data_IF_449791330612
#
_entry.id   IF_449791330612
#
_cell.length_a   1.000
_cell.length_b   1.000
_cell.length_c   1.000
_cell.angle_alpha   90.00
_cell.angle_beta   90.00
_cell.angle_gamma   90.00
#
_symmetry.space_group_name_H-M   'P 1'
#
loop_
_entity.id
_entity.type
_entity.pdbx_description
1 polymer ?
#
# COMPACT_ATOMS: atom_id res chain seq x y z
N UNK A 1 -15.49 3.84 -7.83
CA UNK A 1 -15.58 1.93 -8.46
C UNK A 1 -14.84 1.83 -9.31
N UNK A 2 -14.14 0.60 -9.34
CA UNK A 2 -13.29 0.40 -10.27
C UNK A 2 -14.45 -0.55 -11.34
N UNK A 3 -13.89 -0.63 -12.87
CA UNK A 3 -14.92 -1.38 -13.26
C UNK A 3 -14.57 -2.89 -13.13
N UNK A 4 -15.55 -3.90 -13.48
CA UNK A 4 -15.86 -5.12 -13.08
C UNK A 4 -15.05 -6.22 -14.19
N UNK A 5 -14.83 -7.17 -14.18
CA UNK A 5 -13.74 -7.76 -15.21
C UNK A 5 -14.80 -8.06 -16.53
N UNK A 6 -15.82 -8.66 -16.26
CA UNK A 6 -16.83 -8.90 -17.09
C UNK A 6 -17.01 -7.51 -18.30
N UNK A 7 -17.12 -6.47 -17.74
CA UNK A 7 -17.61 -4.89 -18.38
C UNK A 7 -15.87 -4.55 -19.02
N UNK A 8 -14.55 -4.93 -18.90
CA UNK A 8 -13.45 -4.99 -19.11
C UNK A 8 -13.17 -5.52 -20.80
N UNK A 9 -13.92 -7.60 -20.52
CA UNK A 9 -13.61 -8.08 -21.29
C UNK A 9 -14.56 -7.93 -22.59
N UNK A 10 -15.85 -7.76 -22.13
CA UNK A 10 -17.25 -6.96 -23.11
C UNK A 10 -16.81 -6.10 -23.84
N UNK A 11 -15.91 -5.16 -23.16
CA UNK A 11 -15.99 -3.91 -23.66
C UNK A 11 -14.48 -4.02 -24.58
N UNK A 12 -13.46 -4.75 -24.55
CA UNK A 12 -12.73 -5.07 -25.03
C UNK A 12 -12.65 -5.74 -26.28
N UNK A 13 -13.62 -7.42 -25.92
CA UNK A 13 -13.43 -8.16 -27.09
C UNK A 13 -14.55 -7.65 -27.97
N UNK A 14 -16.00 -7.72 -27.65
CA UNK A 14 -17.35 -7.45 -28.18
C UNK A 14 -17.58 -6.25 -28.72
N UNK A 15 -17.35 -4.75 -28.09
CA UNK A 15 -17.59 -3.67 -28.58
C UNK A 15 -16.77 -3.39 -29.80
N UNK A 16 -16.09 -4.05 -30.35
CA UNK A 16 -15.09 -3.57 -31.47
C UNK A 16 -15.35 -4.57 -32.79
N UNK A 17 -15.98 -6.04 -31.99
CA UNK A 17 -16.22 -7.29 -33.06
C UNK A 17 -17.41 -6.77 -33.86
N UNK A 18 -18.42 -6.19 -34.04
CA UNK A 18 -19.58 -6.30 -34.81
C UNK A 18 -19.03 -5.94 -36.75
N UNK A 19 -19.21 -6.63 -37.68
CA UNK A 19 -19.37 -6.78 -39.03
C UNK A 19 -19.30 -5.42 -39.16
N UNK A 20 -20.00 -4.38 -39.05
CA UNK A 20 -20.50 -2.91 -39.81
C UNK A 20 -19.60 -2.03 -38.96
N UNK A 21 -18.59 -2.40 -37.73
CA UNK A 21 -17.49 -1.50 -37.36
C UNK A 21 -16.71 -1.53 -37.77
N UNK A 22 -16.38 -2.68 -38.26
CA UNK A 22 -14.54 -3.50 -38.77
C UNK A 22 -14.82 -2.77 -40.55
N UNK A 23 -16.15 -2.95 -40.95
CA UNK A 23 -16.19 -3.09 -42.24
C UNK A 23 -17.52 -2.71 -42.34
N UNK A 24 -17.64 -1.65 -42.98
CA UNK A 24 -19.11 -1.02 -43.49
C UNK A 24 -19.77 -1.58 -44.26
N UNK A 25 -21.11 -1.88 -45.21
CA UNK A 25 -21.19 -2.41 -46.51
C UNK A 25 -20.92 -1.35 -47.66
N UNK A 26 -20.51 -0.45 -47.24
CA UNK A 26 -20.16 0.47 -48.29
C UNK A 26 -18.79 0.53 -48.73
N UNK A 27 -18.04 -0.30 -47.91
CA UNK A 27 -16.52 -0.47 -48.28
C UNK A 27 -16.37 -1.77 -48.20
N UNK A 28 -17.01 -2.63 -47.98
CA UNK A 28 -17.32 -4.12 -48.10
C UNK A 28 -17.67 -4.78 -50.01
N UNK A 29 -18.72 -3.71 -50.30
CA UNK A 29 -19.37 -3.55 -51.68
C UNK A 29 -18.19 -2.60 -52.31
N UNK A 30 -17.27 -2.17 -52.10
CA UNK A 30 -16.04 -0.78 -52.82
C UNK A 30 -14.87 -2.27 -53.16
N UNK A 31 -14.83 -3.50 -52.30
CA UNK A 31 -13.99 -4.26 -52.95
C UNK A 31 -14.69 -5.14 -54.37
N UNK A 32 -15.66 -5.03 -54.60
CA UNK A 32 -16.10 -5.71 -55.96
C UNK A 32 -16.07 -5.20 -57.21
N UNK A 33 -15.78 -5.24 -58.28
CA UNK A 33 -15.42 -4.29 -59.52
C UNK A 33 -16.83 -3.99 -59.51
N UNK A 34 -16.84 -2.59 -60.01
CA UNK A 34 -17.66 -1.71 -60.41
C UNK A 34 -18.87 -1.78 -60.93
N UNK A 35 -19.17 -2.98 -62.06
CA UNK A 35 -19.65 -3.59 -62.67
C UNK A 35 -21.04 -4.70 -61.98
N UNK A 36 -20.51 -5.08 -60.92
CA UNK A 36 -20.88 -6.16 -59.70
C UNK A 36 -21.52 -4.99 -58.73
N UNK A 37 -21.09 -4.33 -57.99
CA UNK A 37 -21.46 -3.64 -56.94
C UNK A 37 -23.02 -3.07 -56.82
N UNK A 38 -24.11 -3.57 -57.62
CA UNK A 38 -25.02 -3.17 -57.54
C UNK A 38 -25.93 -4.35 -57.61
N UNK A 39 -25.24 -5.67 -57.60
CA UNK A 39 -25.72 -7.24 -57.69
C UNK A 39 -26.28 -7.43 -56.34
N UNK A 40 -27.35 -8.08 -56.22
CA UNK A 40 -28.52 -8.24 -54.86
C UNK A 40 -27.36 -9.03 -54.06
N UNK A 41 -26.81 -10.17 -54.87
CA UNK A 41 -25.59 -11.35 -53.59
C UNK A 41 -24.71 -10.83 -52.89
N UNK A 42 -24.18 -9.23 -53.49
CA UNK A 42 -23.63 -8.66 -52.14
C UNK A 42 -23.74 -8.66 -51.02
N UNK A 43 -24.94 -7.76 -50.71
CA UNK A 43 -26.11 -7.84 -49.21
C UNK A 43 -26.25 -8.72 -48.76
N UNK A 44 -26.93 -10.03 -49.66
CA UNK A 44 -27.06 -11.44 -48.83
C UNK A 44 -25.48 -12.09 -48.28
N UNK A 45 -24.32 -11.93 -48.93
CA UNK A 45 -23.40 -12.20 -48.22
C UNK A 45 -22.74 -11.63 -47.54
N UNK A 46 -22.85 -10.05 -47.66
CA UNK A 46 -22.37 -9.35 -46.04
C UNK A 46 -23.29 -9.83 -45.24
N UNK A 47 -24.61 -10.34 -44.76
CA UNK A 47 -25.37 -10.72 -43.89
C UNK A 47 -25.09 -11.98 -43.57
N UNK A 48 -24.61 -12.84 -44.70
CA UNK A 48 -23.89 -14.03 -44.35
C UNK A 48 -23.05 -14.26 -43.36
N UNK A 49 -21.66 -12.93 -43.94
CA UNK A 49 -21.13 -12.57 -42.68
C UNK A 49 -21.15 -11.93 -41.51
N UNK A 50 -22.13 -10.94 -41.51
CA UNK A 50 -22.43 -10.28 -40.30
C UNK A 50 -22.99 -11.78 -39.59
N UNK A 51 -23.77 -12.80 -39.93
CA UNK A 51 -24.45 -13.94 -39.32
C UNK A 51 -22.84 -14.84 -38.15
N UNK A 52 -22.50 -15.58 -39.36
CA UNK A 52 -21.09 -16.32 -38.90
C UNK A 52 -20.44 -15.25 -37.80
N UNK A 53 -20.19 -13.95 -37.83
CA UNK A 53 -19.43 -13.34 -37.06
C UNK A 53 -19.85 -12.92 -35.26
N UNK A 54 -21.86 -12.92 -35.67
CA UNK A 54 -22.18 -12.98 -34.66
C UNK A 54 -22.36 -14.54 -34.11
N UNK A 55 -22.31 -15.32 -34.44
CA UNK A 55 -22.22 -16.50 -33.69
C UNK A 55 -20.48 -17.20 -33.32
N UNK A 56 -19.70 -16.11 -33.72
CA UNK A 56 -18.06 -16.21 -33.15
C UNK A 56 -18.43 -15.06 -32.12
N UNK A 57 -19.25 -14.03 -31.97
CA UNK A 57 -18.66 -13.28 -30.68
C UNK A 57 -19.90 -14.21 -29.39
N UNK A 58 -20.84 -14.59 -30.29
CA UNK A 58 -21.25 -15.57 -29.15
C UNK A 58 -20.57 -16.52 -27.99
N UNK A 59 -20.06 -17.25 -28.86
CA UNK A 59 -18.65 -17.91 -28.15
C UNK A 59 -17.62 -17.38 -27.42
N UNK A 60 -17.28 -16.38 -28.23
CA UNK A 60 -16.43 -15.28 -27.30
C UNK A 60 -17.12 -14.74 -26.00
N UNK A 61 -18.62 -14.25 -25.85
CA UNK A 61 -19.42 -14.08 -24.87
C UNK A 61 -19.64 -15.47 -23.74
N UNK A 62 -19.83 -16.61 -24.00
CA UNK A 62 -19.84 -17.87 -23.17
C UNK A 62 -18.57 -18.39 -22.66
N UNK A 63 -17.56 -17.57 -23.34
CA UNK A 63 -16.09 -18.03 -22.74
C UNK A 63 -15.62 -16.42 -21.76
N UNK A 64 -16.29 -15.37 -22.39
CA UNK A 64 -16.41 -14.21 -20.97
C UNK A 64 -16.92 -15.00 -19.60
N UNK A 65 -18.30 -15.55 -19.68
CA UNK A 65 -19.04 -15.19 -18.48
C UNK A 65 -17.90 -17.33 -17.83
N UNK A 66 -17.38 -18.08 -18.37
CA UNK A 66 -16.78 -19.06 -17.87
C UNK A 66 -15.35 -18.24 -17.36
N UNK A 67 -14.33 -17.08 -18.01
CA UNK A 67 -13.56 -16.64 -17.86
C UNK A 67 -13.66 -16.07 -16.13
N UNK A 68 -14.81 -15.11 -15.96
CA UNK A 68 -15.54 -14.65 -14.90
C UNK A 68 -15.15 -15.43 -13.63
N UNK A 69 -15.86 -16.87 -13.72
CA UNK A 69 -16.22 -17.61 -12.85
C UNK A 69 -14.74 -17.83 -12.08
N UNK A 70 -13.86 -18.08 -13.38
CA UNK A 70 -12.53 -18.81 -13.02
C UNK A 70 -11.75 -17.56 -12.45
N UNK A 71 -12.24 -16.33 -12.90
CA UNK A 71 -11.21 -14.67 -12.47
C UNK A 71 -11.46 -15.09 -11.03
N UNK A 72 -13.60 -15.09 -10.28
CA UNK A 72 -13.90 -15.03 -9.20
C UNK A 72 -13.03 -16.06 -8.47
N UNK A 73 -13.06 -17.62 -8.74
CA UNK A 73 -12.24 -18.34 -8.34
C UNK A 73 -10.63 -18.24 -7.33
N UNK A 74 -9.81 -18.21 -8.51
CA UNK A 74 -8.49 -17.59 -8.72
C UNK A 74 -8.50 -16.76 -7.79
N UNK A 75 -9.44 -15.67 -7.47
CA UNK A 75 -9.50 -14.71 -6.53
C UNK A 75 -9.81 -14.76 -5.25
N UNK A 76 -10.50 -15.50 -5.28
CA UNK A 76 -10.47 -16.49 -3.76
C UNK A 76 -9.54 -17.34 -3.27
N UNK A 77 -8.84 -18.29 -4.42
CA UNK A 77 -8.02 -19.12 -3.90
C UNK A 77 -6.79 -18.29 -3.94
N UNK A 78 -6.61 -17.04 -4.41
CA UNK A 78 -5.93 -16.21 -3.70
C UNK A 78 -5.72 -15.48 -2.94
N UNK A 79 -6.76 -14.98 -2.36
CA UNK A 79 -7.68 -14.41 -0.76
C UNK A 79 -7.08 -15.59 0.36
N UNK A 80 -7.50 -16.96 -0.34
CA UNK A 80 -7.70 -18.03 0.52
C UNK A 80 -6.12 -18.19 0.95
N UNK A 81 -4.84 -18.37 -0.23
CA UNK A 81 -3.97 -18.61 -0.06
C UNK A 81 -2.75 -18.05 0.65
N UNK A 82 -3.09 -16.24 0.69
CA UNK A 82 -2.67 -14.99 0.96
C UNK A 82 -2.64 -15.38 2.76
N UNK A 83 -4.10 -15.66 3.23
CA UNK A 83 -4.50 -15.90 4.46
C UNK A 83 -3.66 -16.92 5.40
N UNK A 84 -3.74 -18.21 4.16
CA UNK A 84 -3.08 -19.41 4.89
C UNK A 84 -0.98 -19.47 4.72
N UNK A 85 -1.11 -18.80 3.70
CA UNK A 85 0.55 -18.54 4.21
C UNK A 85 1.14 -17.44 5.06
N UNK A 86 0.37 -16.75 5.47
CA UNK A 86 0.49 -15.43 7.12
C UNK A 86 1.35 -14.84 5.79
N UNK A 87 1.65 -14.82 4.62
CA UNK A 87 1.84 -13.45 3.87
C UNK A 87 1.02 -12.92 3.37
N UNK A 88 -0.23 -12.33 4.84
CA UNK A 88 -0.20 -10.65 4.94
C UNK A 88 0.61 -9.73 5.02
N UNK A 89 0.84 -8.71 3.52
CA UNK A 89 1.88 -8.05 4.00
C UNK A 89 1.15 -6.95 5.15
N UNK A 90 -0.48 -7.38 5.41
CA UNK A 90 -0.19 -6.14 6.54
C UNK A 90 0.13 -7.13 8.14
N UNK A 91 1.42 -6.41 8.56
CA UNK A 91 1.63 -6.97 10.02
C UNK A 91 0.03 -6.87 10.46
N UNK A 92 -0.07 -7.65 11.90
CA UNK A 92 -0.78 -7.01 12.96
C UNK A 92 -0.71 -5.47 13.66
N UNK A 93 0.39 -4.42 13.18
CA UNK A 93 0.40 -3.13 12.99
C UNK A 93 -0.09 -2.37 11.58
N UNK A 94 -0.65 -3.01 10.94
CA UNK A 94 -0.35 -2.67 9.43
C UNK A 94 -2.31 -2.60 9.44
N UNK A 95 -2.76 -3.94 10.20
CA UNK A 95 -4.22 -3.69 10.45
C UNK A 95 -4.40 -2.92 11.72
N UNK A 96 -3.88 -2.13 12.38
CA UNK A 96 -4.13 -1.45 13.02
C UNK A 96 -4.10 0.24 12.58
N UNK A 97 -3.06 0.16 11.76
CA UNK A 97 -2.96 1.21 10.76
C UNK A 97 -4.60 1.80 10.02
N UNK A 98 -5.04 0.83 9.83
CA UNK A 98 -6.05 0.62 8.52
C UNK A 98 -7.29 1.00 9.60
N UNK A 99 -7.66 0.41 10.59
CA UNK A 99 -8.61 -0.03 11.61
C UNK A 99 -8.38 1.86 12.54
N UNK A 100 -7.27 2.83 12.58
CA UNK A 100 -7.58 3.89 13.31
C UNK A 100 -7.82 4.97 11.64
N UNK A 101 -7.12 4.81 10.46
CA UNK A 101 -7.62 5.74 9.41
C UNK A 101 -8.75 5.46 9.98
N UNK A 102 -9.56 4.36 9.62
CA UNK A 102 -11.03 4.73 9.44
C UNK A 102 -11.88 4.89 10.43
N UNK A 103 -11.21 5.00 12.08
CA UNK A 103 -11.84 5.28 13.14
C UNK A 103 -11.91 7.11 13.03
N UNK A 104 -11.04 7.43 12.41
CA UNK A 104 -10.46 9.01 12.42
C UNK A 104 -11.05 9.93 10.92
N UNK A 105 -11.30 8.99 9.78
CA UNK A 105 -11.83 9.51 9.11
C UNK A 105 -12.97 8.91 8.01
N UNK A 106 -13.14 7.37 8.48
CA UNK A 106 -13.82 6.62 8.41
C UNK A 106 -15.44 7.48 8.98
N UNK A 107 -16.77 7.70 7.93
CA UNK A 107 -18.06 8.32 8.17
C UNK A 107 -18.79 7.17 9.85
N UNK A 108 -19.07 7.36 10.84
CA UNK A 108 -19.28 6.88 11.93
C UNK A 108 -20.24 6.50 11.79
N UNK A 109 -20.22 4.88 11.28
CA UNK A 109 -21.35 3.84 11.04
C UNK A 109 -20.72 2.57 11.84
N UNK A 110 -19.86 3.07 12.82
CA UNK A 110 -19.29 2.08 14.03
C UNK A 110 -20.11 1.51 14.87
N UNK A 111 -21.13 0.73 14.22
CA UNK A 111 -21.52 -1.11 14.95
C UNK A 111 -22.20 -1.66 13.94
N UNK A 112 -21.29 -2.97 13.53
CA UNK A 112 -21.45 -3.63 12.77
C UNK A 112 -20.64 -4.91 12.70
N UNK A 113 -19.52 -4.75 13.47
CA UNK A 113 -18.15 -6.16 13.68
C UNK A 113 -18.91 -6.93 14.97
N UNK A 114 -20.34 -6.17 15.76
CA UNK A 114 -21.10 -7.73 16.57
C UNK A 114 -22.02 -8.25 15.68
N UNK A 115 -21.81 -9.01 15.04
CA UNK A 115 -22.40 -10.12 14.52
C UNK A 115 -23.83 -10.11 15.58
N UNK A 116 -25.11 -9.46 15.09
CA UNK A 116 -26.88 -9.93 15.82
C UNK A 116 -27.07 -11.46 15.64
N UNK A 117 -27.88 -11.69 16.53
CA UNK A 117 -27.73 -13.17 16.35
C UNK A 117 -28.97 -14.07 14.75
N UNK A 118 -29.20 -12.99 13.62
CA UNK A 118 -29.60 -13.03 13.02
C UNK A 118 -28.23 -12.82 11.60
N UNK A 119 -27.40 -11.67 12.28
CA UNK A 119 -26.58 -11.38 11.43
C UNK A 119 -25.71 -13.03 11.35
N UNK A 120 -25.22 -13.46 12.39
CA UNK A 120 -24.80 -15.08 13.00
C UNK A 120 -25.24 -15.93 12.13
N UNK A 121 -26.62 -15.98 11.90
CA UNK A 121 -27.00 -16.75 11.51
C UNK A 121 -26.78 -16.70 9.74
N UNK A 122 -27.38 -15.80 9.22
CA UNK A 122 -27.08 -15.49 8.11
C UNK A 122 -25.63 -16.21 7.42
N UNK A 123 -24.15 -15.35 7.89
CA UNK A 123 -23.49 -15.74 7.84
C UNK A 123 -22.42 -16.99 8.03
N UNK A 124 -23.36 -17.97 9.27
CA UNK A 124 -22.92 -19.49 9.19
C UNK A 124 -23.81 -20.13 8.12
N UNK A 125 -25.21 -19.61 7.32
CA UNK A 125 -25.94 -20.38 6.88
C UNK A 125 -25.43 -20.00 5.12
N UNK A 126 -24.57 -18.79 5.07
CA UNK A 126 -23.87 -18.98 4.00
C UNK A 126 -22.88 -19.34 4.09
N UNK A 127 -21.35 -19.52 4.93
CA UNK A 127 -20.65 -20.37 5.13
C UNK A 127 -20.95 -21.92 4.98
N UNK A 128 -21.80 -22.53 5.72
CA UNK A 128 -22.86 -23.76 4.88
C UNK A 128 -22.82 -24.05 3.66
N UNK A 129 -23.41 -22.83 3.12
CA UNK A 129 -23.62 -23.37 1.36
C UNK A 129 -22.36 -23.39 1.05
N UNK A 130 -21.45 -22.66 1.23
CA UNK A 130 -20.38 -22.55 0.55
C UNK A 130 -18.96 -23.67 0.98
N UNK A 131 -18.90 -24.24 1.95
CA UNK A 131 -18.70 -25.56 2.31
C UNK A 131 -19.28 -26.52 1.35
N UNK A 132 -20.43 -26.87 1.25
CA UNK A 132 -21.23 -27.15 0.60
C UNK A 132 -20.66 -27.76 -0.93
N UNK A 133 -20.89 -26.37 -1.42
CA UNK A 133 -20.08 -26.34 -2.46
C UNK A 133 -19.02 -26.39 -2.81
N UNK A 134 -18.07 -26.21 -1.82
CA UNK A 134 -16.83 -26.32 -2.20
C UNK A 134 -16.49 -28.27 -2.13
N UNK A 135 -17.39 -28.72 -1.56
CA UNK A 135 -17.43 -30.36 -1.14
C UNK A 135 -17.77 -30.23 -2.65
N UNK A 136 -18.92 -30.01 -2.98
CA UNK A 136 -19.60 -30.51 -4.45
C UNK A 136 -18.67 -29.96 -6.16
N UNK A 137 -17.83 -29.25 -5.60
CA UNK A 137 -16.82 -28.82 -6.21
C UNK A 137 -15.54 -30.14 -6.91
N UNK A 138 -14.99 -30.14 -5.21
CA UNK A 138 -13.98 -31.07 -5.13
C UNK A 138 -14.37 -32.06 -5.47
N UNK A 139 -15.39 -33.00 -5.23
CA UNK A 139 -16.03 -34.20 -6.25
C UNK A 139 -16.02 -34.07 -7.74
N UNK A 140 -16.66 -32.95 -8.21
CA UNK A 140 -15.71 -32.93 -9.69
C UNK A 140 -14.74 -33.08 -9.72
N UNK A 141 -13.72 -32.77 -9.46
CA UNK A 141 -12.15 -32.10 -9.54
C UNK A 141 -11.96 -34.05 -9.28
N UNK A 142 -12.18 -34.59 -8.34
CA UNK A 142 -11.60 -36.13 -8.36
C UNK A 142 -12.34 -36.78 -9.46
N UNK A 143 -13.33 -36.72 -10.00
CA UNK A 143 -13.93 -37.38 -10.70
C UNK A 143 -13.42 -37.12 -11.94
N UNK A 144 -13.13 -35.81 -12.34
CA UNK A 144 -12.48 -35.74 -13.22
C UNK A 144 -10.46 -35.90 -13.36
N UNK A 145 -10.05 -35.90 -12.22
CA UNK A 145 -8.68 -36.58 -11.99
C UNK A 145 -8.88 -37.89 -12.29
N UNK A 146 -9.87 -38.21 -11.57
CA UNK A 146 -9.55 -40.02 -11.61
C UNK A 146 -10.17 -40.33 -13.62
N UNK A 147 -10.97 -39.34 -13.92
CA UNK A 147 -10.79 -39.58 -15.73
C UNK A 147 -9.66 -40.08 -16.26
N UNK A 148 -9.06 -38.61 -15.75
CA UNK A 148 -7.47 -38.27 -16.71
C UNK A 148 -6.64 -39.41 -16.63
N UNK A 149 -6.63 -39.91 -15.13
CA UNK A 149 -5.55 -41.00 -14.45
C UNK A 149 -6.18 -42.35 -15.14
N UNK A 150 -7.31 -42.79 -15.67
CA UNK A 150 -7.39 -43.58 -16.52
C UNK A 150 -7.33 -43.54 -18.22
N UNK A 151 -7.65 -42.44 -18.49
CA UNK A 151 -7.03 -42.11 -19.58
C UNK A 151 -5.64 -42.00 -19.54
N UNK A 152 -4.47 -41.90 -18.82
CA UNK A 152 -3.31 -41.85 -18.72
C UNK A 152 -2.64 -43.38 -18.80
N UNK A 153 -3.75 -43.91 -17.71
CA UNK A 153 -3.37 -45.55 -17.71
C UNK A 153 -3.51 -45.95 -18.84
N UNK A 154 -4.62 -45.58 -19.67
CA UNK A 154 -4.64 -46.39 -21.29
C UNK A 154 -3.57 -45.85 -21.85
N UNK A 155 -3.10 -44.79 -22.28
CA UNK A 155 -1.89 -43.66 -22.59
C UNK A 155 -0.60 -44.87 -22.41
N UNK A 156 -0.20 -45.05 -20.92
CA UNK A 156 0.39 -45.70 -20.58
C UNK A 156 0.61 -47.30 -20.89
N UNK A 157 -0.77 -47.92 -20.90
CA UNK A 157 -0.76 -48.96 -21.62
C UNK A 157 -0.93 -49.59 -23.07
N UNK A 158 -1.04 -48.34 -24.00
CA UNK A 158 -0.34 -48.68 -25.43
C UNK A 158 0.77 -48.02 -25.58
N UNK A 159 1.62 -47.85 -25.07
CA UNK A 159 3.47 -47.79 -24.53
C UNK A 159 3.31 -49.12 -24.06
N UNK A 160 3.03 -49.61 -23.59
CA UNK A 160 3.23 -50.93 -22.84
C UNK A 160 3.21 -52.00 -23.77
N UNK A 161 1.87 -51.68 -24.30
CA UNK A 161 1.54 -53.12 -25.05
C UNK A 161 1.49 -52.69 -26.78
N UNK A 162 1.71 -51.27 -27.13
CA UNK A 162 3.11 -51.28 -28.56
C UNK A 162 2.39 -50.37 -29.55
N UNK A 163 2.31 -49.12 -29.22
CA UNK A 163 1.83 -47.99 -30.35
C UNK A 163 2.16 -46.40 -30.34
N UNK A 164 3.43 -46.84 -29.10
CA UNK A 164 4.27 -45.47 -29.30
C UNK A 164 5.36 -45.33 -30.68
N UNK A 165 5.32 -45.54 -32.03
CA UNK A 165 5.98 -44.94 -33.26
C UNK A 165 6.31 -43.74 -32.73
N UNK A 166 7.37 -43.23 -31.84
CA UNK A 166 8.04 -41.54 -32.57
C UNK A 166 8.27 -41.76 -33.73
N UNK A 167 8.70 -40.17 -33.76
CA UNK A 167 8.92 -39.60 -35.04
C UNK A 167 11.24 -40.38 -35.19
N UNK A 168 11.56 -41.03 -36.35
CA UNK A 168 12.80 -41.31 -36.30
C UNK A 168 13.43 -40.82 -35.98
N UNK A 169 14.48 -40.51 -35.26
CA UNK A 169 15.86 -40.61 -34.51
C UNK A 169 16.67 -40.02 -32.98
N UNK A 170 15.44 -39.30 -32.48
CA UNK A 170 15.73 -38.41 -31.18
C UNK A 170 16.20 -39.01 -29.97
N UNK A 171 17.00 -39.43 -29.38
CA UNK A 171 17.65 -39.69 -28.07
C UNK A 171 17.74 -38.95 -26.66
N UNK A 172 17.04 -39.60 -25.92
CA UNK A 172 16.46 -38.69 -24.79
C UNK A 172 18.28 -37.83 -23.70
N UNK A 173 19.57 -38.33 -24.49
CA UNK A 173 20.45 -37.53 -24.05
C UNK A 173 21.06 -36.46 -23.94
N UNK A 174 20.68 -36.31 -25.33
CA UNK A 174 20.64 -34.51 -25.99
C UNK A 174 20.22 -33.57 -25.20
N UNK A 175 18.95 -33.79 -24.52
CA UNK A 175 18.11 -32.80 -23.85
C UNK A 175 19.06 -32.10 -22.50
N UNK A 176 19.72 -33.12 -21.55
CA UNK A 176 19.87 -33.23 -20.23
C UNK A 176 21.17 -32.67 -20.33
N UNK A 177 22.28 -32.67 -21.89
CA UNK A 177 23.72 -32.31 -22.25
C UNK A 177 23.41 -30.11 -22.04
N UNK A 178 22.27 -29.84 -22.39
CA UNK A 178 21.95 -28.23 -22.77
C UNK A 178 21.34 -27.68 -21.52
N UNK A 179 21.15 -28.28 -20.49
CA UNK A 179 20.78 -27.34 -19.29
C UNK A 179 22.07 -27.62 -18.29
N UNK A 180 23.01 -28.52 -18.34
CA UNK A 180 24.16 -28.44 -17.75
C UNK A 180 24.94 -27.18 -18.10
N UNK A 181 24.98 -26.76 -19.29
CA UNK A 181 25.70 -25.70 -19.69
C UNK A 181 25.50 -24.33 -19.67
N UNK A 182 23.74 -24.31 -19.07
CA UNK A 182 23.06 -22.89 -18.35
C UNK A 182 23.74 -22.40 -17.16
N UNK A 183 23.68 -23.97 -16.27
CA UNK A 183 24.29 -22.72 -15.11
C UNK A 183 25.87 -22.95 -14.71
N UNK A 184 26.80 -23.61 -15.39
CA UNK A 184 27.77 -22.43 -15.90
C UNK A 184 28.45 -21.39 -15.91
N UNK A 185 27.64 -20.82 -16.49
CA UNK A 185 27.67 -19.13 -16.93
C UNK A 185 27.21 -18.52 -16.11
N UNK A 186 26.28 -18.72 -15.32
CA UNK A 186 25.72 -17.91 -13.87
C UNK A 186 26.83 -17.90 -12.80
N UNK A 187 27.85 -18.63 -12.58
CA UNK A 187 28.73 -18.79 -11.70
C UNK A 187 29.60 -17.49 -11.54
N UNK A 188 29.93 -17.29 -12.79
CA UNK A 188 31.33 -16.41 -13.45
C UNK A 188 30.82 -15.19 -13.10
N UNK A 189 29.74 -14.35 -13.00
CA UNK A 189 29.15 -13.32 -12.77
C UNK A 189 29.28 -12.58 -12.03
N UNK A 190 30.09 -12.86 -10.59
CA UNK A 190 29.23 -12.86 -9.09
C UNK A 190 30.79 -12.85 -7.92
N UNK A 191 31.85 -12.69 -8.31
CA UNK A 191 33.15 -12.40 -8.30
C UNK A 191 33.66 -11.53 -8.71
N UNK A 192 33.61 -10.37 -8.47
CA UNK A 192 34.72 -9.47 -8.78
C UNK A 192 33.88 -7.37 -8.34
N UNK A 193 34.01 -7.19 -7.06
CA UNK A 193 34.60 -5.71 -6.51
C UNK A 193 34.53 -5.75 -5.08
N UNK A 194 35.89 -5.46 -4.65
CA UNK A 194 36.21 -5.07 -3.29
C UNK A 194 37.36 -4.12 -3.29
N UNK A 195 37.71 -3.34 -2.30
CA UNK A 195 38.58 -2.98 -1.73
C UNK A 195 39.22 -1.08 -2.03
N UNK A 196 38.79 -0.43 -0.32
CA UNK A 196 39.64 0.79 0.19
C UNK A 196 39.80 1.92 -1.03
N UNK A 197 40.01 3.48 0.00
CA UNK A 197 40.49 3.13 1.54
C UNK A 197 40.12 5.14 2.24
N UNK A 198 40.44 4.92 3.41
CA UNK A 198 40.63 6.03 4.32
C UNK A 198 40.67 7.72 4.10
N UNK A 199 40.40 8.93 4.45
CA UNK A 199 39.99 9.13 5.70
C UNK A 199 41.26 10.25 6.08
N UNK A 200 40.97 11.58 6.58
CA UNK A 200 41.47 12.59 7.70
C UNK A 200 40.96 13.56 7.70
N UNK A 201 40.95 14.30 8.90
CA UNK A 201 40.72 16.32 9.38
C UNK A 201 41.33 17.51 9.58
N UNK A 202 40.64 18.73 9.22
CA UNK A 202 41.47 19.74 10.49
C UNK A 202 40.54 20.44 11.37
N UNK A 203 40.56 21.24 12.72
CA UNK A 203 39.52 21.62 13.33
C UNK A 203 40.50 23.07 13.24
N UNK A 204 39.51 24.09 13.88
CA UNK A 204 39.24 25.38 13.59
C UNK A 204 38.86 26.45 14.80
N UNK A 205 39.35 26.84 15.62
CA UNK A 205 39.38 27.54 17.07
C UNK A 205 37.71 28.61 16.73
N UNK A 206 37.01 28.73 17.74
CA UNK A 206 35.90 29.48 17.83
C UNK A 206 35.96 30.49 19.15
N UNK A 207 35.29 31.49 18.63
CA UNK A 207 34.91 32.33 19.91
C UNK A 207 33.69 31.48 21.07
N UNK A 208 34.24 32.59 21.89
CA UNK A 208 33.60 31.75 23.87
C UNK A 208 32.42 32.54 24.42
N UNK A 209 31.22 31.95 24.81
CA UNK A 209 30.35 33.05 25.65
C UNK A 209 30.01 31.85 26.90
N UNK A 210 29.84 32.86 27.25
CA UNK A 210 29.45 32.35 29.21
C UNK A 210 27.54 31.28 29.26
N UNK A 211 27.83 30.10 29.72
CA UNK A 211 26.57 29.87 29.66
C UNK A 211 25.92 29.30 31.06
N UNK A 212 25.35 29.62 31.59
CA UNK A 212 24.45 29.09 32.95
C UNK A 212 23.51 27.89 33.20
N UNK A 213 24.11 27.03 34.21
CA UNK A 213 22.92 25.85 34.11
C UNK A 213 21.87 26.19 34.80
N UNK A 214 20.98 25.61 34.43
CA UNK A 214 19.47 26.14 34.97
C UNK A 214 19.40 25.84 36.11
N UNK A 215 18.70 26.90 36.93
CA UNK A 215 18.10 26.84 38.53
C UNK A 215 17.53 25.80 38.18
N UNK A 216 17.04 24.62 39.31
CA UNK A 216 15.55 23.89 39.50
C UNK A 216 14.83 24.58 39.61
N UNK A 217 14.16 24.67 38.48
CA UNK A 217 12.27 25.14 38.69
C UNK A 217 11.10 24.12 39.10
N UNK A 218 10.75 23.91 39.89
CA UNK A 218 9.43 22.81 39.81
C UNK A 218 8.70 22.49 38.70
N UNK A 219 8.52 21.37 37.77
CA UNK A 219 7.85 21.03 36.71
C UNK A 219 6.24 21.65 36.97
N UNK A 220 6.03 22.49 36.14
CA UNK A 220 4.07 22.62 35.89
C UNK A 220 3.82 21.50 35.31
N UNK A 221 2.82 21.38 36.64
CA UNK A 221 2.21 20.62 36.78
C UNK A 221 0.25 20.51 35.71
N UNK A 222 0.85 20.75 34.35
CA UNK A 222 -0.44 20.46 33.36
C UNK A 222 -0.03 19.13 33.25
N UNK A 223 -1.59 18.22 32.95
CA UNK A 223 -1.20 17.26 32.47
C UNK A 223 -1.18 17.25 31.00
N UNK A 224 0.24 16.97 30.22
CA UNK A 224 0.57 16.64 28.80
C UNK A 224 0.19 15.16 28.35
N UNK A 225 -0.67 14.46 27.53
CA UNK A 225 -1.27 13.62 26.97
C UNK A 225 0.12 13.05 25.89
N UNK A 226 1.61 13.64 26.21
CA UNK A 226 2.31 12.93 25.33
C UNK A 226 3.33 11.63 26.41
N UNK A 227 4.48 10.62 25.81
CA UNK A 227 4.82 10.00 26.73
C UNK A 227 5.94 11.06 27.52
N UNK A 228 6.16 10.58 28.73
CA UNK A 228 6.57 11.36 29.01
C UNK A 228 8.33 11.28 29.36
N UNK A 229 8.69 10.03 28.53
CA UNK A 229 10.23 9.92 28.18
C UNK A 229 10.42 10.95 26.77
N UNK A 230 9.14 11.50 25.69
CA UNK A 230 9.60 12.61 25.19
C UNK A 230 9.79 13.97 25.77
N UNK A 231 8.87 13.96 26.96
CA UNK A 231 8.36 15.31 28.13
C UNK A 231 10.26 15.66 28.61
N UNK A 232 10.42 17.27 28.18
CA UNK A 232 11.26 17.41 29.05
C UNK A 232 10.53 17.88 30.45
N UNK A 233 11.27 18.77 31.57
CA UNK A 233 10.37 18.72 32.57
C UNK A 233 9.54 19.63 32.49
N UNK A 234 9.33 20.43 31.52
CA UNK A 234 8.40 21.72 31.44
C UNK A 234 7.23 21.02 30.46
N UNK A 235 6.67 19.85 30.45
CA UNK A 235 6.29 19.21 29.40
C UNK A 235 6.20 19.95 27.63
N UNK A 236 7.48 20.08 27.04
CA UNK A 236 7.84 20.61 25.78
C UNK A 236 8.32 19.11 24.94
N UNK A 237 7.91 19.01 23.87
CA UNK A 237 9.15 18.19 23.03
C UNK A 237 8.98 18.30 21.85
N UNK A 238 10.68 17.83 21.22
CA UNK A 238 11.39 18.09 20.00
C UNK A 238 10.96 16.94 18.89
N UNK A 239 9.79 18.29 18.03
CA UNK A 239 9.38 17.72 16.48
C UNK A 239 10.60 18.08 15.31
N UNK A 240 11.41 17.37 14.63
CA UNK A 240 12.15 17.76 13.64
C UNK A 240 10.74 17.36 12.55
N UNK A 241 10.79 17.98 11.22
CA UNK A 241 10.07 17.77 9.61
C UNK A 241 11.17 17.70 9.08
N UNK A 242 11.25 17.01 7.86
CA UNK A 242 12.25 17.05 6.64
C UNK A 242 11.06 18.13 5.36
N UNK A 243 10.61 19.19 5.83
CA UNK A 243 10.15 19.83 4.65
C UNK A 243 9.64 21.69 5.21
N UNK A 244 8.80 21.97 4.90
CA UNK A 244 8.59 23.22 5.43
C UNK A 244 7.22 22.86 5.79
N UNK A 245 5.98 23.36 6.92
CA UNK A 245 4.94 23.65 7.61
C UNK A 245 4.33 24.85 6.54
N UNK A 246 3.30 24.80 6.07
CA UNK A 246 2.48 26.23 5.31
C UNK A 246 1.20 26.87 6.56
N UNK A 247 1.88 27.30 7.26
CA UNK A 247 0.89 28.03 8.39
C UNK A 247 -0.24 29.15 7.85
N UNK A 248 -1.11 29.37 8.24
CA UNK A 248 -2.09 30.48 7.22
C UNK A 248 -1.10 32.12 8.01
N UNK A 249 -1.05 33.18 7.11
CA UNK A 249 -0.95 34.18 7.27
C UNK A 249 -1.57 35.05 8.16
N UNK A 250 -1.12 35.82 9.11
CA UNK A 250 -2.21 36.55 10.15
C UNK A 250 -3.19 36.98 9.78
N UNK A 251 -3.34 38.12 8.64
CA UNK A 251 -4.51 38.97 8.00
C UNK A 251 -5.38 37.65 7.40
N UNK A 252 -5.40 36.24 7.50
CA UNK A 252 -6.89 35.65 7.47
C UNK A 252 -7.25 34.89 8.36
N UNK A 253 -6.84 34.78 9.65
CA UNK A 253 -7.10 34.11 10.75
C UNK A 253 -8.36 35.28 11.16
N UNK A 254 -8.32 36.52 10.82
CA UNK A 254 -9.38 36.84 11.77
C UNK A 254 -10.83 37.02 11.50
N UNK A 255 -11.55 36.15 10.35
CA UNK A 255 -12.81 35.83 10.27
C UNK A 255 -13.24 34.97 10.74
N UNK A 256 -12.68 34.10 11.69
CA UNK A 256 -13.39 32.83 12.77
C UNK A 256 -13.38 33.10 13.83
N UNK A 257 -13.06 33.81 15.25
CA UNK A 257 -13.10 33.60 15.90
C UNK A 257 -13.76 34.68 17.10
N UNK A 258 -14.29 34.73 18.08
CA UNK A 258 -14.64 36.35 18.78
C UNK A 258 -13.89 36.41 19.63
N UNK A 259 -13.76 37.45 20.59
CA UNK A 259 -13.47 37.93 21.11
C UNK A 259 -13.30 37.79 22.50
N UNK A 260 -11.35 37.14 22.78
CA UNK A 260 -11.02 36.95 24.17
C UNK A 260 -10.08 38.13 24.18
N UNK A 261 -9.63 38.69 25.31
CA UNK A 261 -8.49 39.73 25.54
C UNK A 261 -7.34 39.36 26.55
N UNK A 262 -6.68 38.66 25.95
CA UNK A 262 -5.28 38.89 26.79
C UNK A 262 -4.35 38.10 26.19
N UNK A 263 -3.08 38.10 26.27
CA UNK A 263 -1.64 37.36 26.17
C UNK A 263 -1.18 37.57 24.84
N UNK A 264 0.03 37.86 23.89
CA UNK A 264 0.43 37.95 23.02
C UNK A 264 1.19 36.73 22.40
N UNK A 265 0.62 35.19 22.56
CA UNK A 265 0.85 34.13 21.86
C UNK A 265 -0.49 33.79 21.10
N UNK A 266 0.06 33.44 19.54
CA UNK A 266 -0.75 32.75 18.56
C UNK A 266 -0.36 31.71 18.54
N UNK A 267 -1.93 31.06 18.57
CA UNK A 267 -1.75 29.08 18.23
C UNK A 267 -2.10 28.83 17.18
N UNK A 268 -1.34 27.90 16.48
CA UNK A 268 -2.00 27.59 14.92
C UNK A 268 -2.45 26.05 15.05
N UNK A 269 -3.34 25.17 14.74
CA UNK A 269 -3.65 24.14 15.47
C UNK A 269 -3.35 23.76 13.53
N UNK A 270 -2.48 22.74 13.43
CA UNK A 270 -1.53 22.11 12.66
C UNK A 270 -1.83 20.56 12.47
N UNK A 271 -2.62 20.46 13.09
CA UNK A 271 -2.67 18.84 13.10
C UNK A 271 -2.70 17.65 14.21
N UNK A 272 -2.81 16.49 14.25
CA UNK A 272 -2.63 15.00 15.37
C UNK A 272 -1.30 14.58 15.43
N UNK A 273 -0.63 14.51 16.53
CA UNK A 273 0.05 13.53 17.01
C UNK A 273 -0.41 12.53 17.48
N UNK A 274 0.20 11.06 17.07
CA UNK A 274 -0.24 10.19 17.15
C UNK A 274 0.53 8.65 17.51
N UNK A 275 0.91 8.14 18.28
CA UNK A 275 1.57 7.03 18.67
C UNK A 275 0.68 5.56 19.11
N UNK A 276 0.88 4.86 17.70
CA UNK A 276 -0.25 3.80 17.59
C UNK A 276 0.09 2.70 18.65
N UNK A 277 1.09 2.30 18.87
CA UNK A 277 2.02 0.96 20.24
C UNK A 277 2.37 1.62 21.24
N UNK A 278 2.04 2.58 21.30
CA UNK A 278 2.21 3.30 23.08
C UNK A 278 0.86 3.40 24.15
N UNK A 279 1.36 2.61 25.22
CA UNK A 279 -0.15 2.31 26.36
C UNK A 279 0.99 3.10 27.23
N UNK A 280 0.45 3.97 28.18
CA UNK A 280 0.69 4.02 29.07
C UNK A 280 0.87 3.01 30.29
N UNK A 281 0.18 1.61 30.35
CA UNK A 281 0.23 0.37 30.81
C UNK A 281 1.56 -0.29 30.28
N UNK A 282 1.93 0.12 29.47
CA UNK A 282 2.89 -0.76 28.71
C UNK A 282 4.28 -0.63 30.06
N UNK A 283 5.38 -1.45 30.36
CA UNK A 283 6.42 -1.21 30.91
C UNK A 283 7.10 -0.14 30.40
N UNK A 284 8.10 0.68 31.08
CA UNK A 284 8.71 1.96 31.07
C UNK A 284 9.87 1.99 30.10
N UNK A 285 10.27 0.57 29.86
CA UNK A 285 11.27 -0.16 29.46
C UNK A 285 11.26 -0.44 27.73
N UNK A 286 9.72 -0.19 27.36
CA UNK A 286 9.79 -0.59 26.21
C UNK A 286 10.03 1.13 25.51
N UNK A 287 10.43 0.24 24.03
CA UNK A 287 10.80 0.74 23.13
C UNK A 287 10.43 0.99 21.63
N UNK A 288 9.87 -0.66 21.60
CA UNK A 288 9.29 -0.83 20.57
C UNK A 288 7.93 0.18 19.75
N UNK A 289 7.19 1.01 20.57
CA UNK A 289 5.55 1.70 20.02
C UNK A 289 7.14 3.30 19.48
N UNK A 290 8.28 3.15 19.65
CA UNK A 290 9.27 4.46 19.05
C UNK A 290 9.40 4.19 17.23
N UNK A 291 9.46 2.98 17.48
CA UNK A 291 9.30 2.66 15.97
C UNK A 291 8.46 3.40 14.63
N UNK A 292 7.12 3.71 15.32
CA UNK A 292 6.66 4.65 14.30
C UNK A 292 5.28 5.83 15.36
N UNK A 293 5.52 6.78 14.78
CA UNK A 293 4.71 7.50 14.90
C UNK A 293 3.62 8.73 13.83
N UNK A 294 2.91 8.83 14.09
CA UNK A 294 2.08 9.14 12.92
C UNK A 294 1.45 10.75 12.99
N UNK A 295 2.20 12.16 12.32
CA UNK A 295 1.43 13.24 11.98
C UNK A 295 0.51 13.10 11.12
N UNK A 296 -0.88 13.60 11.49
CA UNK A 296 -1.94 14.02 10.93
C UNK A 296 -1.93 15.49 10.03
N UNK A 297 -1.68 16.39 9.14
CA UNK A 297 -1.39 17.64 8.87
C UNK A 297 -2.94 17.64 7.66
N UNK A 298 -3.80 19.01 8.81
CA UNK A 298 -5.11 19.38 8.60
C UNK A 298 -6.16 17.82 7.86
N UNK A 299 -6.92 17.37 6.75
CA UNK A 299 -7.71 16.26 7.08
C UNK A 299 -7.14 15.55 6.06
N UNK A 300 -6.27 15.65 5.00
CA UNK A 300 -5.88 14.95 3.85
C UNK A 300 -4.69 14.00 3.66
N UNK A 301 -3.52 14.64 4.48
CA UNK A 301 -2.34 14.07 4.70
C UNK A 301 -1.67 13.73 6.18
N UNK A 302 -0.88 12.83 5.82
CA UNK A 302 -0.14 12.09 7.05
C UNK A 302 0.53 11.79 6.66
N UNK A 303 1.84 11.83 7.89
CA UNK A 303 3.77 11.93 7.26
C UNK A 303 3.55 10.57 8.79
N UNK A 304 4.79 9.22 8.02
CA UNK A 304 4.80 8.32 9.07
C UNK A 304 6.16 8.93 9.33
N UNK A 305 6.36 8.99 10.89
CA UNK A 305 7.73 9.11 11.49
C UNK A 305 8.36 8.23 12.49
N UNK A 306 9.14 8.72 13.30
CA UNK A 306 10.16 7.58 14.39
C UNK A 306 10.65 8.75 15.47
N UNK A 307 10.21 7.89 16.76
CA UNK A 307 11.23 8.61 17.55
C UNK A 307 12.53 8.44 18.15
N UNK A 308 13.30 8.81 17.95
CA UNK A 308 14.88 8.95 17.94
C UNK A 308 15.73 9.09 19.31
N UNK A 309 16.36 8.78 20.09
CA UNK A 309 16.92 8.51 21.12
C UNK A 309 18.53 9.64 20.26
N UNK A 310 18.72 10.64 20.93
CA UNK A 310 19.65 11.73 20.01
C UNK A 310 21.16 11.12 21.00
N UNK A 311 22.21 10.83 20.15
CA UNK A 311 22.94 10.08 20.67
C UNK A 311 24.26 11.21 21.32
N UNK A 312 23.63 12.63 20.85
CA UNK A 312 24.01 14.40 22.22
C UNK A 312 22.72 14.80 22.31
N UNK A 313 22.81 14.53 23.65
CA UNK A 313 21.40 15.51 24.22
C UNK A 313 21.43 16.66 23.75
N UNK A 314 20.21 17.61 23.36
CA UNK A 314 20.16 18.51 23.04
C UNK A 314 19.96 19.56 23.92
N UNK A 315 20.55 20.92 24.28
CA UNK A 315 20.42 21.79 24.85
C UNK A 315 19.77 23.10 24.81
N UNK A 316 18.67 23.29 24.81
CA UNK A 316 17.74 24.59 24.78
C UNK A 316 18.18 25.66 25.70
N UNK A 317 19.20 26.64 24.74
CA UNK A 317 19.27 27.63 25.48
C UNK A 317 19.01 28.98 24.93
N UNK A 318 18.57 29.84 26.13
CA UNK A 318 17.76 30.82 25.99
C UNK A 318 18.94 31.62 26.13
N UNK A 319 18.80 33.00 25.55
CA UNK A 319 19.64 34.53 25.82
C UNK A 319 18.75 35.23 26.82
N UNK A 320 19.53 35.27 28.02
CA UNK A 320 18.82 36.27 29.17
C UNK A 320 18.71 37.76 28.92
N UNK A 321 17.21 37.71 28.63
CA UNK A 321 16.75 39.22 28.89
C UNK A 321 17.55 40.08 29.86
N UNK A 322 17.75 41.29 29.48
CA UNK A 322 18.88 42.04 30.86
C UNK A 322 17.54 43.01 31.53
N UNK A 323 17.52 42.93 32.65
CA UNK A 323 16.57 43.73 33.29
C UNK A 323 16.56 45.63 32.81
N UNK A 324 15.99 46.45 32.53
CA UNK A 324 16.09 47.19 31.89
C UNK A 324 16.76 48.30 32.76
N UNK A 325 18.35 48.86 33.59
CA UNK A 325 19.21 49.51 33.56
C UNK A 325 20.58 49.26 34.31
N UNK A 326 20.99 47.98 34.14
CA UNK A 326 22.23 47.16 34.21
C UNK A 326 23.36 48.07 33.27
N UNK A 327 24.51 48.90 33.60
CA UNK A 327 25.25 49.79 33.06
C UNK A 327 26.33 48.11 33.60
N UNK A 328 26.80 47.40 32.20
CA UNK A 328 27.80 46.41 32.69
C UNK A 328 28.11 45.60 31.04
N UNK A 329 29.32 45.00 31.02
CA UNK A 329 29.61 44.82 29.93
C UNK A 329 28.87 43.91 28.82
N UNK A 330 29.13 44.14 28.16
CA UNK A 330 27.98 43.95 26.37
C UNK A 330 28.66 42.38 25.73
N UNK A 331 28.49 41.48 26.79
CA UNK A 331 28.30 40.10 26.85
C UNK A 331 27.13 39.56 26.81
N UNK A 332 26.40 38.77 25.57
CA UNK A 332 25.33 37.98 25.74
C UNK A 332 25.51 37.01 26.67
N UNK A 333 24.64 36.44 27.45
CA UNK A 333 24.79 35.59 28.67
C UNK A 333 23.13 34.76 27.75
N UNK A 334 23.88 33.13 27.91
CA UNK A 334 23.22 31.79 27.91
C UNK A 334 22.85 31.45 28.67
N UNK A 335 21.20 31.20 29.09
CA UNK A 335 20.69 30.15 30.17
C UNK A 335 20.57 28.80 29.66
N UNK A 336 21.09 27.71 29.94
CA UNK A 336 20.79 26.15 29.49
C UNK A 336 18.69 26.46 30.60
N UNK A 337 18.10 26.74 29.26
CA UNK A 337 16.27 26.33 29.72
C UNK A 337 16.27 24.63 29.99
N UNK A 338 16.26 24.05 28.66
CA UNK A 338 16.06 22.15 28.89
C UNK A 338 17.08 21.33 27.84
N UNK A 339 17.01 19.89 28.01
CA UNK A 339 17.58 19.10 27.73
C UNK A 339 17.22 18.07 26.98
N UNK A 340 16.54 18.16 26.17
CA UNK A 340 16.36 17.18 25.22
C UNK A 340 16.97 15.85 25.00
N UNK A 341 16.11 14.69 25.39
CA UNK A 341 16.98 13.36 25.07
C UNK A 341 16.84 12.72 23.90
N UNK A 342 15.35 12.97 23.12
CA UNK A 342 14.61 12.57 22.45
C UNK A 342 14.00 13.54 21.36
N UNK A 343 13.71 12.90 20.01
CA UNK A 343 13.11 13.90 18.88
C UNK A 343 12.00 12.96 18.26
N UNK A 344 11.03 13.35 18.02
CA UNK A 344 10.09 12.68 17.38
C UNK A 344 10.58 13.50 15.41
N UNK A 345 11.47 12.53 14.66
CA UNK A 345 11.78 12.81 13.14
C UNK A 345 10.96 12.39 11.94
N UNK A 346 10.26 12.75 11.58
CA UNK A 346 9.62 12.82 10.33
C UNK A 346 10.72 13.06 9.18
N UNK A 347 10.67 11.92 8.01
CA UNK A 347 11.72 11.91 6.69
C UNK A 347 11.20 11.97 5.94
N UNK A 348 9.69 10.83 5.63
CA UNK A 348 8.64 10.69 5.16
C UNK A 348 8.10 11.98 4.24
N UNK A 349 7.91 11.29 2.84
CA UNK A 349 7.02 12.03 2.06
C UNK A 349 4.90 12.28 2.29
N UNK A 350 4.71 13.42 2.95
CA UNK A 350 2.89 13.21 3.29
C UNK A 350 2.54 12.21 2.18
N UNK A 351 1.85 11.54 2.86
CA UNK A 351 1.03 10.19 2.07
C UNK A 351 -0.49 11.02 2.37
N UNK A 352 -1.12 10.67 0.68
CA UNK A 352 -2.57 11.01 0.79
C UNK A 352 -3.55 10.06 1.86
N UNK A 353 -4.24 10.63 2.19
CA UNK A 353 -5.34 9.80 3.00
C UNK A 353 -6.56 10.22 2.73
N UNK A 354 -6.95 8.50 2.16
CA UNK A 354 -8.65 8.87 1.33
C UNK A 354 -9.71 8.92 2.24
N UNK A 355 -10.91 9.56 1.78
CA UNK A 355 -12.03 9.61 1.73
C UNK A 355 -12.34 8.31 1.52
N UNK A 356 -12.81 7.35 1.95
CA UNK A 356 -13.28 5.89 1.27
C UNK A 356 -14.61 5.97 1.95
#
# INVERSE_FOLDING_TARGET
MAPSETAILSNFLLAPAPLPTIMSLQHFTELFPKRLRSHPHIRVLYRELQEIREQDMDLVNENIDKETVQGDRQKAELRKSLMKTGIDGMSASDQREMDMDVELFGQTNSMSDYHSVPSLLDAMQAACSNVEREVAEVDREASSLLSNLNDLVGDLSDLRYGKMQGPAGTTGDEVVNEAIRGLQNLENATISRQVSRSRQPHPSTMPSITLHPRASRSPSRVPNPLPQLLQTPSGLALLELQGTINIPSQDEATTSSAEAPDASVFETPIGKLMFPDYSPQDPADDTAWMKRVYLYVGRYQRITGEVKKLPKPLAIVQRRAKPAGSAGDDADELEVVEVVRYKIYFKSRPEPVNDI
#
